data_IF_642134118171
#
_entry.id   IF_642134118171
#
_cell.length_a   1.000
_cell.length_b   1.000
_cell.length_c   1.000
_cell.angle_alpha   90.00
_cell.angle_beta   90.00
_cell.angle_gamma   90.00
#
_symmetry.space_group_name_H-M   'P 1'
#
loop_
_entity.id
_entity.type
_entity.pdbx_description
1 polymer ?
#
# COMPACT_ATOMS: atom_id res chain seq x y z
N UNK A 1 27.50 13.90 57.38
CA UNK A 1 28.00 14.04 55.80
C UNK A 1 27.33 13.18 55.41
N UNK A 2 25.51 14.06 54.95
CA UNK A 2 24.77 13.47 53.68
C UNK A 2 25.19 13.05 52.54
N UNK A 3 25.20 12.22 52.12
CA UNK A 3 25.58 11.76 50.46
C UNK A 3 24.17 12.17 49.65
N UNK A 4 24.32 13.05 48.83
CA UNK A 4 23.07 13.64 48.02
C UNK A 4 23.34 12.67 46.59
N UNK A 5 22.59 11.42 46.04
CA UNK A 5 22.71 10.96 45.05
C UNK A 5 21.45 11.17 44.28
N UNK A 6 22.23 12.36 43.28
CA UNK A 6 21.49 12.88 42.23
C UNK A 6 21.48 11.60 41.24
N UNK A 7 20.01 10.82 40.77
CA UNK A 7 19.76 9.92 39.83
C UNK A 7 19.41 10.90 38.66
N UNK A 8 20.36 10.93 37.57
CA UNK A 8 20.00 11.01 36.59
C UNK A 8 19.39 10.06 35.33
N UNK A 9 18.36 10.48 35.62
CA UNK A 9 17.07 10.50 34.48
C UNK A 9 17.42 10.39 33.34
N UNK A 10 17.80 9.74 32.58
CA UNK A 10 18.14 9.92 31.15
C UNK A 10 16.78 9.54 30.17
N UNK A 11 16.06 10.61 29.67
CA UNK A 11 14.57 10.95 28.96
C UNK A 11 15.07 10.54 27.55
N UNK A 12 14.77 9.00 27.78
CA UNK A 12 14.83 8.72 26.34
C UNK A 12 13.70 9.25 25.65
N UNK A 13 13.57 10.17 24.41
CA UNK A 13 12.94 10.82 23.60
C UNK A 13 12.94 9.84 22.46
N UNK A 14 12.38 9.03 22.42
CA UNK A 14 11.92 8.17 20.85
C UNK A 14 11.58 8.93 20.09
N UNK A 15 11.88 9.63 19.26
CA UNK A 15 11.43 9.60 17.66
C UNK A 15 11.04 8.54 17.12
N UNK A 16 9.34 8.79 17.66
CA UNK A 16 8.78 7.76 16.45
C UNK A 16 8.71 8.65 14.73
N UNK A 17 9.67 7.71 14.39
CA UNK A 17 9.27 8.32 12.98
C UNK A 17 8.07 7.30 11.87
N UNK A 18 6.83 8.27 11.82
CA UNK A 18 5.75 7.90 11.04
C UNK A 18 5.66 7.02 9.77
N UNK A 19 5.95 5.87 10.25
CA UNK A 19 6.36 4.66 9.10
C UNK A 19 5.09 5.01 7.90
N UNK A 20 5.36 5.80 6.42
CA UNK A 20 4.41 5.65 5.41
C UNK A 20 4.12 4.04 4.78
N UNK A 21 3.14 3.51 5.00
CA UNK A 21 2.88 2.47 4.33
C UNK A 21 3.39 1.91 2.79
N UNK A 22 4.47 1.41 2.57
CA UNK A 22 4.87 1.33 1.67
C UNK A 22 4.76 -0.22 0.56
N UNK A 23 4.34 -1.24 1.41
CA UNK A 23 4.08 -2.79 1.58
C UNK A 23 2.19 -3.08 1.84
N UNK A 24 1.83 -4.25 0.93
CA UNK A 24 0.37 -4.65 1.36
C UNK A 24 0.63 -5.74 2.05
N UNK A 25 -0.20 -6.02 2.94
CA UNK A 25 -0.82 -7.56 3.26
C UNK A 25 -1.85 -8.45 2.65
N UNK A 26 -1.24 -9.78 3.14
CA UNK A 26 -2.62 -10.36 2.64
C UNK A 26 -2.79 -11.23 4.03
N UNK A 27 -3.79 -11.70 4.44
CA UNK A 27 -4.94 -12.49 5.03
C UNK A 27 -5.49 -13.29 4.43
N UNK A 28 -5.82 -14.16 5.54
CA UNK A 28 -7.18 -15.15 5.17
C UNK A 28 -7.56 -16.55 5.75
N UNK A 29 -8.01 -17.14 5.52
CA UNK A 29 -8.63 -18.90 5.85
C UNK A 29 -8.41 -19.46 5.26
N UNK A 30 -8.09 -20.58 5.41
CA UNK A 30 -8.22 -21.86 5.13
C UNK A 30 -9.18 -22.92 5.41
N UNK A 31 -9.84 -23.78 4.89
CA UNK A 31 -10.86 -24.80 5.79
C UNK A 31 -9.88 -26.17 6.45
N UNK A 32 -8.18 -26.16 6.22
CA UNK A 32 -7.93 -27.19 6.48
C UNK A 32 -6.32 -26.02 7.67
N UNK A 33 -6.67 -26.40 8.57
CA UNK A 33 -5.36 -26.39 9.71
C UNK A 33 -4.05 -26.98 8.90
N UNK A 34 -3.19 -26.44 9.80
CA UNK A 34 -1.48 -26.02 8.91
C UNK A 34 -1.55 -26.59 7.91
N UNK A 35 -2.14 -26.19 7.14
CA UNK A 35 -2.06 -26.06 5.14
C UNK A 35 -0.80 -24.65 4.84
N UNK A 36 0.21 -25.20 3.99
CA UNK A 36 0.66 -24.36 3.48
C UNK A 36 0.48 -23.47 2.58
N UNK A 37 0.16 -22.10 2.95
CA UNK A 37 0.50 -21.04 1.76
C UNK A 37 1.33 -20.27 1.34
N UNK A 38 1.43 -20.40 -0.21
CA UNK A 38 2.43 -19.59 -0.68
C UNK A 38 1.96 -18.45 -1.60
N UNK A 39 2.95 -17.51 -1.80
CA UNK A 39 2.44 -16.14 -2.20
C UNK A 39 3.76 -15.51 -2.86
N UNK A 40 3.53 -15.87 -4.66
CA UNK A 40 4.36 -15.32 -5.70
C UNK A 40 4.30 -14.61 -5.97
N UNK A 41 4.74 -13.25 -6.30
CA UNK A 41 5.14 -12.13 -7.10
C UNK A 41 5.84 -12.45 -8.67
N UNK A 42 4.71 -12.72 -9.26
CA UNK A 42 4.89 -13.04 -10.42
C UNK A 42 6.48 -12.24 -11.10
N UNK A 43 6.46 -10.82 -11.09
CA UNK A 43 7.43 -9.95 -11.98
C UNK A 43 8.48 -10.28 -10.92
N UNK A 44 9.05 -10.32 -10.34
CA UNK A 44 10.24 -10.54 -9.52
C UNK A 44 10.59 -12.54 -9.07
N UNK A 45 9.66 -13.01 -9.28
CA UNK A 45 9.71 -14.28 -8.49
C UNK A 45 10.09 -14.88 -6.96
N UNK A 46 9.97 -13.64 -6.77
CA UNK A 46 10.00 -13.30 -4.92
C UNK A 46 8.54 -14.37 -4.34
N UNK A 47 9.25 -15.25 -3.66
CA UNK A 47 8.21 -16.08 -2.71
C UNK A 47 8.20 -15.98 -1.69
N UNK A 48 7.18 -15.97 -0.69
CA UNK A 48 6.91 -16.50 0.56
C UNK A 48 5.68 -17.44 1.12
N UNK A 49 6.27 -18.04 2.00
CA UNK A 49 5.67 -19.54 2.17
C UNK A 49 5.43 -19.34 3.56
N UNK A 50 4.06 -19.67 3.93
CA UNK A 50 3.79 -20.20 5.64
C UNK A 50 2.55 -21.13 6.26
N UNK A 51 2.68 -21.39 7.26
CA UNK A 51 1.44 -22.01 7.91
C UNK A 51 0.17 -21.33 7.95
N UNK A 52 -0.59 -22.21 7.46
CA UNK A 52 -2.04 -21.56 8.53
C UNK A 52 -1.75 -22.20 10.03
N UNK A 53 -2.32 -21.57 10.85
CA UNK A 53 -2.81 -21.79 12.16
C UNK A 53 -3.43 -22.74 12.63
N UNK A 54 -3.91 -23.00 14.08
CA UNK A 54 -4.92 -24.42 14.33
C UNK A 54 -6.12 -23.47 13.74
N UNK A 55 -6.52 -22.61 13.89
CA UNK A 55 -8.18 -21.79 13.68
C UNK A 55 -8.07 -21.74 11.94
N UNK A 56 -6.88 -22.12 11.12
CA UNK A 56 -7.06 -22.40 9.55
C UNK A 56 -6.57 -20.98 9.10
N UNK A 57 -6.00 -19.45 9.92
CA UNK A 57 -5.82 -18.27 9.80
C UNK A 57 -4.51 -18.34 9.21
N UNK A 58 -3.78 -17.16 7.77
CA UNK A 58 -2.45 -17.16 7.75
C UNK A 58 -2.57 -15.42 7.49
N UNK A 59 -1.12 -15.07 7.11
CA UNK A 59 -0.89 -13.25 6.92
C UNK A 59 0.26 -13.30 7.07
N UNK A 60 0.51 -12.65 5.60
CA UNK A 60 1.47 -12.08 4.77
C UNK A 60 1.70 -10.77 5.16
N UNK A 61 2.63 -10.49 5.31
CA UNK A 61 3.03 -8.77 5.41
C UNK A 61 4.45 -8.49 4.77
N UNK A 62 4.50 -7.52 4.37
CA UNK A 62 5.42 -6.58 3.82
C UNK A 62 5.73 -7.04 2.18
N UNK A 63 4.63 -7.23 1.99
CA UNK A 63 4.49 -7.82 0.36
C UNK A 63 4.53 -6.18 -0.24
N UNK A 64 5.31 -6.76 -1.97
CA UNK A 64 5.38 -5.15 -2.36
C UNK A 64 3.53 -4.79 -3.18
N UNK A 65 3.14 -3.88 -3.33
CA UNK A 65 1.65 -2.87 -3.88
C UNK A 65 2.28 -3.41 -4.99
N UNK A 66 1.04 -3.79 -5.94
CA UNK A 66 0.21 -3.94 -7.21
C UNK A 66 0.38 -6.09 -7.39
N UNK A 67 0.85 -6.02 -8.25
CA UNK A 67 1.01 -7.64 -8.91
C UNK A 67 1.46 -7.82 -10.17
N UNK A 68 0.93 -9.16 -11.04
CA UNK A 68 0.05 -10.13 -10.41
C UNK A 68 0.70 -11.10 -9.15
N UNK A 69 0.13 -11.28 -8.03
CA UNK A 69 0.87 -12.57 -7.63
C UNK A 69 -0.24 -13.70 -7.87
N UNK A 70 0.55 -14.70 -7.23
CA UNK A 70 -0.07 -16.31 -7.01
C UNK A 70 -0.13 -16.39 -5.95
N UNK A 71 -1.11 -16.99 -5.60
CA UNK A 71 -1.53 -17.61 -4.59
C UNK A 71 -1.61 -18.95 -4.41
N UNK A 72 -0.84 -19.94 -3.61
CA UNK A 72 -0.79 -21.38 -3.91
C UNK A 72 -1.66 -21.54 -2.17
N UNK A 73 -2.46 -22.38 -2.25
CA UNK A 73 -2.74 -23.55 -1.12
C UNK A 73 -2.63 -24.93 -1.20
N UNK A 74 -1.73 -25.49 0.04
CA UNK A 74 -1.56 -26.99 -0.67
C UNK A 74 -1.60 -27.83 1.52
N UNK A 75 -2.40 -28.84 1.44
CA UNK A 75 -1.89 -30.25 2.41
C UNK A 75 -2.00 -31.25 2.23
N UNK A 76 -1.89 -32.20 2.96
CA UNK A 76 -1.71 -33.27 3.03
C UNK A 76 -3.27 -34.09 2.68
N UNK A 77 -3.44 -34.90 1.38
CA UNK A 77 -4.13 -35.17 1.09
C UNK A 77 -5.48 -34.20 0.70
N UNK A 78 -5.35 -33.34 0.15
CA UNK A 78 -6.06 -32.32 -0.52
C UNK A 78 -5.80 -31.90 -1.98
N UNK A 79 -6.13 -31.29 -2.42
CA UNK A 79 -6.14 -31.02 -3.84
C UNK A 79 -5.48 -29.38 -3.68
N UNK A 80 -4.28 -29.14 -4.51
CA UNK A 80 -3.47 -27.72 -4.04
C UNK A 80 -4.70 -26.81 -4.93
N UNK A 81 -4.87 -25.69 -4.30
CA UNK A 81 -5.75 -24.41 -4.69
C UNK A 81 -5.11 -23.52 -5.36
N UNK A 82 -5.60 -22.80 -6.39
CA UNK A 82 -4.45 -21.63 -7.05
C UNK A 82 -5.25 -20.41 -7.16
N UNK A 83 -4.84 -19.23 -6.65
CA UNK A 83 -5.70 -18.46 -7.23
C UNK A 83 -4.33 -17.34 -7.62
N UNK A 84 -4.78 -16.91 -8.94
CA UNK A 84 -4.18 -16.32 -10.25
C UNK A 84 -4.50 -14.91 -10.42
N UNK A 85 -3.29 -13.57 -10.64
CA UNK A 85 -3.86 -12.53 -11.34
C UNK A 85 -4.31 -11.76 -10.34
N UNK A 86 -3.59 -12.24 -8.77
CA UNK A 86 -4.10 -11.05 -7.75
C UNK A 86 -3.21 -10.06 -7.81
N UNK A 87 -3.69 -8.75 -7.54
CA UNK A 87 -3.07 -7.24 -7.05
C UNK A 87 -3.69 -6.82 -5.85
N UNK A 88 -2.44 -6.47 -5.20
CA UNK A 88 -2.22 -5.93 -3.82
C UNK A 88 -2.37 -4.03 -4.21
N UNK A 89 -3.03 -3.83 -3.43
CA UNK A 89 -3.62 -2.38 -3.02
C UNK A 89 -2.35 -1.93 -1.99
N UNK A 90 -1.55 -0.95 -2.01
CA UNK A 90 -0.66 0.23 -1.41
C UNK A 90 -1.86 0.26 0.66
N UNK A 91 -1.04 -0.64 1.47
CA UNK A 91 -1.58 -0.10 2.65
C UNK A 91 -3.20 -0.78 3.05
N UNK A 92 -3.47 -1.70 2.13
CA UNK A 92 -4.51 -2.64 2.11
C UNK A 92 -4.19 -3.81 2.70
N UNK A 93 -5.06 -4.70 3.52
CA UNK A 93 -4.87 -5.70 4.00
C UNK A 93 -6.47 -6.35 2.86
N UNK A 94 -5.61 -7.52 1.94
CA UNK A 94 -6.22 -8.00 0.91
C UNK A 94 -6.80 -8.97 1.49
N UNK A 95 -7.98 -10.04 1.87
CA UNK A 95 -8.36 -10.71 2.33
C UNK A 95 -8.83 -12.11 1.31
N UNK A 96 -8.62 -13.35 1.32
CA UNK A 96 -8.39 -14.13 0.50
C UNK A 96 -9.46 -15.61 1.65
N UNK A 97 -10.29 -15.90 1.07
CA UNK A 97 -10.79 -17.15 1.87
C UNK A 97 -11.06 -18.54 0.69
N UNK A 98 -9.84 -19.83 0.84
CA UNK A 98 -9.06 -20.63 0.29
C UNK A 98 -9.95 -22.11 0.83
N UNK A 99 -10.57 -22.49 0.18
CA UNK A 99 -11.28 -23.93 0.72
C UNK A 99 -10.61 -25.17 -0.25
N UNK A 100 -9.91 -25.72 0.62
CA UNK A 100 -9.14 -27.24 -0.15
C UNK A 100 -10.11 -28.20 -0.07
N UNK A 101 -10.23 -29.29 -1.10
CA UNK A 101 -11.14 -30.38 -1.62
C UNK A 101 -10.39 -31.40 -0.96
N UNK A 102 -10.93 -32.39 -0.62
CA UNK A 102 -10.31 -33.40 -0.35
C UNK A 102 -9.87 -34.13 -1.64
N UNK A 103 -8.37 -35.02 -1.71
CA UNK A 103 -8.46 -35.62 -2.59
C UNK A 103 -8.73 -36.62 -3.39
N UNK A 104 -9.51 -37.58 -2.34
CA UNK A 104 -10.54 -38.45 -2.76
C UNK A 104 -12.00 -38.14 -3.02
N UNK A 105 -12.45 -36.97 -3.42
CA UNK A 105 -13.31 -36.68 -3.12
C UNK A 105 -13.50 -36.34 -4.77
N UNK A 106 -14.02 -37.06 -5.81
CA UNK A 106 -14.09 -36.69 -7.17
C UNK A 106 -15.51 -35.94 -7.41
N UNK A 107 -15.05 -34.35 -7.54
CA UNK A 107 -16.07 -33.53 -8.02
C UNK A 107 -15.89 -32.60 -7.94
N UNK A 108 -15.92 -31.99 -9.37
CA UNK A 108 -15.26 -30.54 -9.56
C UNK A 108 -16.16 -29.35 -9.11
N UNK A 109 -15.60 -29.08 -8.05
CA UNK A 109 -16.22 -27.60 -7.81
C UNK A 109 -15.13 -26.73 -7.74
N UNK A 110 -15.20 -25.92 -8.55
CA UNK A 110 -14.44 -24.32 -8.62
C UNK A 110 -15.19 -23.74 -7.86
N UNK A 111 -14.74 -22.71 -6.83
CA UNK A 111 -15.51 -22.04 -6.00
C UNK A 111 -14.34 -21.48 -5.73
N UNK A 112 -14.43 -20.27 -6.49
CA UNK A 112 -13.27 -18.88 -6.26
C UNK A 112 -14.38 -17.73 -5.60
N UNK A 113 -14.32 -17.79 -4.24
CA UNK A 113 -14.97 -16.88 -3.71
C UNK A 113 -13.51 -15.47 -3.05
N UNK A 114 -13.24 -15.30 -4.08
CA UNK A 114 -12.50 -13.86 -3.64
C UNK A 114 -12.84 -12.38 -3.46
N UNK A 115 -12.80 -12.56 -1.74
CA UNK A 115 -13.77 -11.24 -0.74
C UNK A 115 -12.30 -11.01 -0.55
N UNK A 116 -12.47 -9.51 -1.74
CA UNK A 116 -11.75 -8.22 -1.14
C UNK A 116 -12.14 -7.47 -0.06
N UNK A 117 -12.01 -8.36 1.16
CA UNK A 117 -12.17 -7.27 2.45
C UNK A 117 -10.98 -5.81 2.40
N UNK A 118 -11.79 -4.62 2.01
CA UNK A 118 -11.06 -2.99 2.00
C UNK A 118 -11.02 -2.85 3.62
N UNK A 119 -9.68 -3.14 3.94
CA UNK A 119 -9.74 -2.61 5.57
C UNK A 119 -8.83 -0.93 5.54
N UNK A 120 -9.62 -0.22 4.68
CA UNK A 120 -8.83 1.17 4.51
C UNK A 120 -9.25 1.99 5.85
N UNK A 121 -8.92 2.50 6.93
CA UNK A 121 -8.96 3.09 7.92
C UNK A 121 -9.63 4.52 7.70
N UNK A 122 -10.34 4.37 7.08
CA UNK A 122 -10.98 5.98 6.29
C UNK A 122 -11.03 6.21 5.11
N UNK A 123 -11.57 7.45 4.53
CA UNK A 123 -11.61 7.63 3.19
C UNK A 123 -10.64 8.30 2.42
N UNK A 124 -10.59 7.45 1.17
CA UNK A 124 -9.35 6.91 0.47
C UNK A 124 -9.42 7.27 -0.79
N UNK A 125 -8.64 6.62 -1.78
CA UNK A 125 -8.72 6.75 -3.08
C UNK A 125 -7.59 6.25 -3.60
N UNK A 126 -6.96 4.90 -4.32
CA UNK A 126 -5.78 4.12 -5.04
C UNK A 126 -6.35 4.45 -6.81
N UNK A 127 -5.49 4.56 -7.15
CA UNK A 127 -4.77 4.79 -8.59
C UNK A 127 -4.00 3.69 -8.73
N UNK A 128 -4.37 2.71 -9.52
CA UNK A 128 -3.76 1.47 -9.69
C UNK A 128 -2.16 2.08 -11.36
N UNK A 129 -1.26 0.82 -11.44
CA UNK A 129 -0.51 1.21 -12.66
C UNK A 129 -1.42 1.52 -13.81
N UNK A 130 -2.58 0.11 -13.92
CA UNK A 130 -3.60 0.47 -15.42
C UNK A 130 -4.54 1.68 -14.97
N UNK A 131 -4.77 1.90 -14.38
CA UNK A 131 -5.42 3.69 -14.41
C UNK A 131 -4.06 4.49 -15.09
N UNK A 132 -2.95 4.47 -14.54
CA UNK A 132 -1.91 4.75 -14.78
C UNK A 132 -1.96 4.66 -16.59
N UNK A 133 -1.68 3.66 -16.81
CA UNK A 133 -1.48 3.31 -17.85
C UNK A 133 -2.89 3.79 -19.45
N UNK A 134 -4.16 3.34 -18.77
CA UNK A 134 -5.32 3.92 -19.33
C UNK A 134 -5.48 5.53 -19.56
N UNK A 135 -4.37 6.24 -18.54
CA UNK A 135 -5.31 8.02 -18.55
C UNK A 135 -4.19 8.80 -19.40
N UNK A 136 -4.71 9.42 -20.04
CA UNK A 136 -3.74 10.18 -20.83
C UNK A 136 -3.35 11.45 -20.13
N UNK A 137 -2.07 11.59 -20.14
CA UNK A 137 -1.34 12.58 -19.74
C UNK A 137 -0.45 13.05 -20.55
N UNK A 138 -0.63 14.81 -19.93
CA UNK A 138 0.80 15.45 -20.90
C UNK A 138 1.82 15.96 -20.08
N UNK A 139 1.34 16.13 -18.75
CA UNK A 139 2.26 16.88 -17.58
C UNK A 139 3.52 15.45 -17.70
N UNK A 140 2.68 14.23 -17.65
CA UNK A 140 3.26 13.27 -16.77
C UNK A 140 3.65 13.28 -15.18
N UNK A 141 2.99 14.34 -14.54
CA UNK A 141 2.84 14.54 -13.28
C UNK A 141 1.63 13.87 -12.73
N UNK A 142 1.65 14.23 -11.44
CA UNK A 142 0.33 13.06 -10.77
C UNK A 142 -0.89 14.13 -10.46
N UNK A 143 -0.67 15.18 -11.00
CA UNK A 143 -1.55 16.39 -10.40
C UNK A 143 -3.02 15.67 -11.36
N UNK A 144 -2.24 15.48 -12.93
CA UNK A 144 -3.35 14.62 -14.17
C UNK A 144 -4.32 13.61 -13.27
N UNK A 145 -3.80 12.81 -12.70
CA UNK A 145 -4.21 11.62 -12.17
C UNK A 145 -5.63 11.72 -11.05
N UNK A 146 -5.34 12.96 -10.20
CA UNK A 146 -5.65 13.64 -9.07
C UNK A 146 -6.95 14.38 -9.73
N UNK A 147 -6.73 15.11 -10.50
CA UNK A 147 -8.15 15.59 -10.88
C UNK A 147 -9.47 14.61 -11.69
N UNK A 148 -9.35 13.59 -11.13
CA UNK A 148 -10.03 12.54 -11.85
C UNK A 148 -11.40 12.61 -10.64
N UNK A 149 -10.44 12.97 -9.23
CA UNK A 149 -11.21 12.58 -8.12
C UNK A 149 -12.31 13.88 -7.66
N UNK A 150 -12.98 14.25 -7.70
CA UNK A 150 -13.87 15.13 -7.32
C UNK A 150 -13.10 16.02 -5.92
N UNK A 151 -12.49 15.40 -5.40
CA UNK A 151 -11.81 16.21 -3.91
C UNK A 151 -10.89 16.58 -3.80
N UNK A 152 -10.31 16.93 -5.11
CA UNK A 152 -9.07 17.54 -5.55
C UNK A 152 -9.56 18.46 -6.04
N UNK A 153 -8.37 19.76 -5.86
CA UNK A 153 -8.31 21.27 -7.07
C UNK A 153 -7.27 21.40 -7.46
N UNK A 154 -7.16 21.37 -8.84
CA UNK A 154 -5.57 21.41 -9.14
C UNK A 154 -5.59 22.42 -9.95
N UNK A 155 -4.51 23.48 -9.39
CA UNK A 155 -4.12 24.84 -10.20
C UNK A 155 -2.89 24.94 -10.74
N UNK A 156 -3.04 25.97 -11.55
CA UNK A 156 -1.45 25.71 -12.55
C UNK A 156 -1.19 25.07 -13.50
N UNK A 157 -0.02 24.95 -14.16
CA UNK A 157 0.47 23.90 -14.91
C UNK A 157 1.79 23.34 -14.52
N UNK A 158 2.38 22.19 -16.10
CA UNK A 158 3.65 21.51 -15.36
C UNK A 158 5.11 21.83 -14.53
N UNK A 159 5.35 23.06 -14.11
CA UNK A 159 6.01 23.59 -13.39
C UNK A 159 5.51 24.15 -11.92
N UNK A 160 4.09 24.13 -12.15
CA UNK A 160 3.89 24.75 -10.80
C UNK A 160 2.06 24.52 -10.31
N UNK A 161 2.32 22.63 -10.60
CA UNK A 161 1.06 22.48 -10.03
C UNK A 161 0.86 22.24 -8.93
N UNK A 162 -0.12 22.94 -8.50
CA UNK A 162 -0.68 22.98 -6.87
C UNK A 162 -2.09 21.83 -6.57
N UNK A 163 -1.92 21.36 -5.68
CA UNK A 163 -2.76 20.31 -5.20
C UNK A 163 -3.48 20.02 -4.06
N UNK A 164 -4.54 20.95 -4.12
CA UNK A 164 -5.44 21.15 -3.27
C UNK A 164 -6.56 19.69 -2.55
N UNK A 165 -6.33 19.58 -1.70
CA UNK A 165 -7.57 17.84 -1.30
C UNK A 165 -8.27 18.91 -0.27
N UNK A 166 -9.37 18.94 -0.33
CA UNK A 166 -10.92 19.05 0.10
C UNK A 166 -10.88 20.56 0.58
N UNK A 167 -10.46 21.48 -0.45
CA UNK A 167 -10.17 22.40 -0.30
C UNK A 167 -8.99 23.17 0.80
N UNK A 168 -8.69 22.77 1.43
CA UNK A 168 -6.86 22.81 2.07
C UNK A 168 -6.02 23.55 0.97
N UNK A 169 -5.19 24.19 2.11
CA UNK A 169 -4.07 24.26 1.41
C UNK A 169 -3.25 23.28 0.66
N UNK A 170 -3.04 23.43 -0.78
CA UNK A 170 -1.53 22.29 -1.03
C UNK A 170 -0.64 22.32 -0.04
N UNK A 171 -0.08 23.08 0.72
CA UNK A 171 1.30 22.56 1.65
C UNK A 171 1.06 21.70 2.68
N UNK A 172 -0.45 21.79 3.05
CA UNK A 172 -0.85 20.68 4.09
C UNK A 172 -1.01 19.59 3.48
N UNK A 173 -0.89 18.71 2.55
CA UNK A 173 -0.59 17.95 1.95
C UNK A 173 0.70 17.02 2.20
N UNK A 174 0.84 15.84 2.91
CA UNK A 174 1.52 15.16 2.53
C UNK A 174 1.75 13.98 1.31
N UNK A 175 3.10 14.51 0.97
CA UNK A 175 3.65 13.91 -0.25
C UNK A 175 4.78 13.03 -0.10
N UNK A 176 4.78 11.75 -0.35
CA UNK A 176 5.87 10.69 -0.29
C UNK A 176 5.83 9.35 -0.79
N UNK A 177 7.53 9.79 -1.67
CA UNK A 177 7.94 8.63 -3.00
C UNK A 177 8.37 7.29 -1.83
N UNK A 178 8.03 6.22 -2.14
CA UNK A 178 8.40 4.76 -1.29
C UNK A 178 9.02 5.35 0.17
N UNK A 179 7.69 6.13 1.13
CA UNK A 179 7.89 6.15 2.04
C UNK A 179 8.86 7.38 2.47
N UNK A 180 9.28 8.73 1.90
CA UNK A 180 10.40 9.65 2.15
C UNK A 180 9.31 10.49 1.87
N UNK A 181 9.92 11.48 2.51
CA UNK A 181 8.78 12.97 2.36
C UNK A 181 9.26 13.43 1.44
N UNK A 182 8.72 13.92 0.21
CA UNK A 182 8.85 14.69 -1.46
C UNK A 182 8.20 16.13 -0.91
N UNK A 183 7.50 16.88 0.24
CA UNK A 183 6.97 18.08 0.25
C UNK A 183 8.67 19.20 0.49
N UNK A 184 8.06 20.37 0.10
CA UNK A 184 8.78 21.47 1.13
C UNK A 184 9.05 22.03 2.31
N UNK A 185 10.03 21.02 2.77
CA UNK A 185 10.14 21.82 4.45
C UNK A 185 10.17 23.29 4.74
N UNK A 186 10.62 24.26 3.89
CA UNK A 186 11.34 25.80 3.99
C UNK A 186 10.06 25.99 3.29
N UNK A 187 9.16 26.13 2.92
CA UNK A 187 8.09 26.36 1.97
C UNK A 187 8.45 27.58 0.91
N UNK A 188 9.09 26.67 -0.01
CA UNK A 188 9.89 27.96 -1.15
C UNK A 188 9.42 28.01 -2.31
N UNK A 189 8.74 26.76 -2.46
CA UNK A 189 8.39 26.03 -3.69
C UNK A 189 6.44 26.43 -3.43
N UNK A 190 5.82 27.07 -4.46
CA UNK A 190 4.25 27.31 -4.53
C UNK A 190 3.66 26.32 -4.80
N UNK A 191 4.45 24.86 -5.04
CA UNK A 191 3.75 23.66 -5.64
C UNK A 191 3.23 22.78 -3.98
N UNK A 192 4.05 23.11 -2.90
CA UNK A 192 4.67 22.39 -1.71
C UNK A 192 5.14 20.86 -1.76
N UNK A 193 6.07 20.65 -3.01
CA UNK A 193 6.89 19.93 -3.73
C UNK A 193 8.31 20.72 -2.46
N UNK A 194 9.45 19.72 -2.97
CA UNK A 194 10.43 19.82 -2.35
C UNK A 194 11.59 19.99 -3.92
N UNK A 195 10.71 20.20 -4.95
CA UNK A 195 11.25 20.65 -6.43
C UNK A 195 9.97 21.47 -7.57
N UNK A 196 11.02 22.34 -7.76
CA UNK A 196 9.79 23.33 -8.94
C UNK A 196 8.97 22.58 -9.66
N UNK A 197 9.42 21.21 -10.04
CA UNK A 197 8.38 20.17 -10.98
C UNK A 197 7.71 19.35 -10.24
N UNK A 198 6.93 18.63 -10.72
CA UNK A 198 7.08 17.11 -9.90
C UNK A 198 8.16 15.94 -9.69
N UNK A 199 8.00 16.33 -8.61
CA UNK A 199 9.06 15.04 -8.06
C UNK A 199 9.21 13.70 -8.89
N UNK A 200 8.42 13.04 -9.20
CA UNK A 200 8.68 11.98 -9.76
C UNK A 200 7.57 11.77 -11.16
N UNK A 201 7.94 10.92 -12.27
CA UNK A 201 6.97 10.98 -13.03
C UNK A 201 5.95 9.68 -13.22
N UNK A 202 4.86 9.62 -13.65
CA UNK A 202 3.74 8.83 -13.26
C UNK A 202 3.85 7.40 -14.07
N UNK A 203 4.86 7.24 -14.82
CA UNK A 203 5.47 6.01 -15.74
C UNK A 203 6.32 5.43 -14.98
N UNK A 204 6.78 5.69 -13.56
CA UNK A 204 7.52 4.87 -12.80
C UNK A 204 6.97 4.65 -11.64
N UNK A 205 5.62 5.16 -11.71
CA UNK A 205 4.66 4.72 -10.43
C UNK A 205 4.05 3.34 -10.67
N UNK A 206 4.13 2.22 -9.73
CA UNK A 206 3.29 1.15 -9.59
C UNK A 206 1.80 1.67 -9.22
N UNK A 207 1.83 2.58 -8.00
CA UNK A 207 0.31 2.56 -7.45
C UNK A 207 1.03 4.47 -7.08
N UNK A 208 -0.47 4.92 -6.36
CA UNK A 208 -0.52 5.82 -5.91
C UNK A 208 -1.64 5.82 -5.09
N UNK A 209 -1.43 6.06 -3.76
CA UNK A 209 -2.67 5.73 -2.48
C UNK A 209 -2.68 7.17 -2.37
N UNK A 210 -3.98 7.85 -1.71
CA UNK A 210 -4.36 9.09 -1.66
C UNK A 210 -5.46 8.91 -0.20
N UNK A 211 -5.37 9.52 1.27
CA UNK A 211 -5.56 9.49 2.29
C UNK A 211 -6.11 10.50 2.51
N UNK A 212 -7.54 10.85 2.71
CA UNK A 212 -8.22 12.64 3.24
C UNK A 212 -8.20 12.19 4.74
N UNK A 213 -8.83 11.54 5.83
CA UNK A 213 -8.77 11.57 7.27
C UNK A 213 -8.71 9.70 7.48
N UNK A 214 -6.86 9.21 8.02
CA UNK A 214 -6.58 8.16 8.01
C UNK A 214 -7.05 8.28 9.58
N UNK A 215 -7.78 7.09 10.29
CA UNK A 215 -7.78 7.14 11.47
C UNK A 215 -6.51 6.11 12.39
N UNK A 216 -5.32 5.74 11.56
CA UNK A 216 -4.51 5.23 12.17
C UNK A 216 -3.52 6.32 12.54
N UNK A 217 -3.03 6.00 13.53
CA UNK A 217 -1.67 6.88 14.17
C UNK A 217 -0.41 6.74 13.57
N UNK A 218 -0.28 5.79 12.93
CA UNK A 218 1.23 6.28 12.15
C UNK A 218 1.14 6.77 11.10
N UNK A 219 -0.04 7.19 10.36
CA UNK A 219 -0.23 8.21 9.53
C UNK A 219 -0.24 9.77 9.98
N UNK A 220 0.95 10.91 9.69
CA UNK A 220 0.47 12.26 10.30
C UNK A 220 1.16 12.61 9.57
N UNK A 221 1.66 14.22 9.90
CA UNK A 221 2.15 15.12 9.08
C UNK A 221 1.51 15.61 8.32
N UNK A 222 -0.13 15.75 7.89
CA UNK A 222 -0.84 16.60 6.82
C UNK A 222 -1.92 16.74 7.69
N UNK A 223 -2.86 18.25 6.73
CA UNK A 223 -4.36 18.66 7.24
C UNK A 223 -4.78 19.07 6.09
N UNK A 224 -4.49 18.20 4.90
CA UNK A 224 -5.38 17.95 3.62
C UNK A 224 -5.47 16.43 3.30
N UNK A 225 -4.25 16.50 2.45
CA UNK A 225 -4.30 14.79 2.06
C UNK A 225 -3.15 13.95 2.20
N UNK A 226 -3.13 12.79 2.51
CA UNK A 226 -1.62 12.16 2.64
C UNK A 226 -1.77 11.37 1.27
N UNK A 227 -0.71 11.50 0.26
CA UNK A 227 -0.40 11.05 -0.91
C UNK A 227 0.99 10.22 -0.93
N UNK A 228 0.32 9.05 -0.96
CA UNK A 228 1.51 7.80 -1.04
C UNK A 228 1.84 7.43 -2.97
N UNK A 229 3.24 7.70 -2.94
CA UNK A 229 3.27 6.85 -4.43
C UNK A 229 4.76 6.00 -4.41
N UNK A 230 4.12 4.83 -4.73
CA UNK A 230 5.27 3.85 -5.05
C UNK A 230 6.04 2.99 -6.37
N UNK A 231 7.04 3.08 -6.52
CA UNK A 231 7.49 3.57 -7.43
C UNK A 231 7.74 1.85 -7.96
N UNK A 232 7.51 1.38 -8.99
CA UNK A 232 7.63 -0.19 -9.80
C UNK A 232 8.78 -0.59 -9.04
N UNK A 233 8.90 -1.94 -9.23
CA UNK A 233 10.58 -2.64 -8.87
C UNK A 233 10.67 -3.27 -10.47
N UNK A 234 11.88 -3.22 -10.39
CA UNK A 234 12.82 -4.10 -11.26
C UNK A 234 12.21 -5.75 -11.34
N UNK A 235 11.62 -5.89 -12.84
CA UNK A 235 11.55 -7.15 -13.12
C UNK A 235 12.80 -8.06 -13.36
N UNK A 236 12.80 -9.44 -14.01
CA UNK A 236 13.99 -10.22 -13.84
C UNK A 236 14.00 -10.15 -15.46
N UNK A 237 13.50 -9.73 -16.41
CA UNK A 237 13.35 -9.65 -17.71
C UNK A 237 14.38 -8.67 -18.42
#
# INVERSE_FOLDING_TARGET
MKKILISLSVFFIGFSFAANDTSSSISGSVNVPGATITVEHVPTGSTKSSAANDAGNFNFSGLRPGGPYVITASATGFNTERVDNVYLTLAESNSFDVVLVSSSAIEDVVVTGVRSGISSSGPGSTITADDIALTASIDKGIGDFLKRDSRFAIQGTFRDVQISALGSNNRYNNFTIDGVAANDPLGLNANGFASVRNPISVETLAQIRVDFAPYSVTKGNFGGANINAVTKSGTNE
#
